data_IF_570477479039
#
_entry.id   IF_570477479039
#
_cell.length_a   1.000
_cell.length_b   1.000
_cell.length_c   1.000
_cell.angle_alpha   90.00
_cell.angle_beta   90.00
_cell.angle_gamma   90.00
#
_symmetry.space_group_name_H-M   'P 1'
#
loop_
_entity.id
_entity.type
_entity.pdbx_description
1 polymer ?
#
# COMPACT_ATOMS: atom_id res chain seq x y z
N UNK A 1 -17.01 -5.37 -0.17
CA UNK A 1 -17.80 -5.66 0.40
C UNK A 1 -18.14 -7.13 0.66
N UNK A 2 -17.70 -7.54 -0.53
CA UNK A 2 -17.23 -9.03 -1.04
C UNK A 2 -16.77 -10.06 0.33
N UNK A 3 -15.54 -9.36 0.76
CA UNK A 3 -14.46 -9.87 2.29
C UNK A 3 -15.30 -10.50 3.13
N UNK A 4 -16.28 -9.23 3.93
CA UNK A 4 -16.89 -9.63 5.13
C UNK A 4 -18.35 -10.32 4.18
N UNK A 5 -18.59 -10.43 3.19
CA UNK A 5 -20.05 -11.29 3.15
C UNK A 5 -19.28 -12.74 2.91
N UNK A 6 -18.48 -12.77 2.73
CA UNK A 6 -17.84 -14.18 2.29
C UNK A 6 -16.72 -14.74 3.92
N UNK A 7 -16.45 -14.00 4.89
CA UNK A 7 -15.79 -14.12 6.00
C UNK A 7 -16.89 -13.08 7.22
N UNK A 8 -17.60 -13.44 7.30
CA UNK A 8 -18.78 -12.72 8.23
C UNK A 8 -18.03 -12.61 9.75
N UNK A 9 -16.91 -13.12 10.23
CA UNK A 9 -16.69 -13.61 11.67
C UNK A 9 -15.22 -12.62 11.51
N UNK A 10 -14.83 -12.34 10.90
CA UNK A 10 -13.55 -11.36 10.81
C UNK A 10 -13.92 -10.03 10.75
N UNK A 11 -13.36 -9.79 11.98
CA UNK A 11 -12.90 -7.82 11.77
C UNK A 11 -11.99 -7.65 11.28
N UNK A 12 -11.95 -6.56 10.47
CA UNK A 12 -10.50 -5.93 10.10
C UNK A 12 -10.81 -4.56 10.63
N UNK A 13 -9.52 -4.31 11.34
CA UNK A 13 -8.88 -3.15 11.81
C UNK A 13 -7.87 -2.76 10.52
N UNK A 14 -8.28 -1.31 10.09
CA UNK A 14 -7.07 -0.32 9.12
C UNK A 14 -6.49 0.66 9.68
N UNK A 15 -5.43 0.70 9.48
CA UNK A 15 -4.68 1.65 10.29
C UNK A 15 -3.78 2.48 8.97
N UNK A 16 -3.27 3.63 8.78
CA UNK A 16 -2.74 4.51 8.03
C UNK A 16 -1.35 4.59 8.50
N UNK A 17 -0.43 4.47 7.79
CA UNK A 17 1.19 5.21 8.72
C UNK A 17 2.03 4.94 7.79
N UNK A 18 3.16 5.58 7.41
CA UNK A 18 4.42 5.24 6.75
C UNK A 18 4.44 3.64 6.68
N UNK A 19 6.00 3.25 5.46
CA UNK A 19 6.52 1.68 5.52
C UNK A 19 7.24 1.67 6.71
N UNK A 20 7.88 3.20 7.04
CA UNK A 20 8.71 2.50 8.84
C UNK A 20 8.12 2.14 9.69
N UNK A 21 6.69 2.83 9.68
CA UNK A 21 6.38 2.24 10.82
C UNK A 21 5.48 1.36 10.96
N UNK A 22 4.82 0.60 9.61
CA UNK A 22 4.34 -0.48 9.36
C UNK A 22 5.45 -1.43 9.71
N UNK A 23 6.57 -1.37 9.02
CA UNK A 23 7.39 -2.20 9.55
C UNK A 23 8.26 -2.79 10.95
N UNK A 24 8.31 -1.13 11.85
CA UNK A 24 8.84 -1.29 13.19
C UNK A 24 7.32 -1.99 14.15
N UNK A 25 5.82 -1.60 13.43
CA UNK A 25 4.59 -2.56 14.25
C UNK A 25 5.02 -3.91 13.97
N UNK A 26 5.26 -4.19 12.86
CA UNK A 26 4.97 -5.64 12.53
C UNK A 26 6.05 -6.52 12.99
N UNK A 27 7.84 -6.08 13.09
CA UNK A 27 8.39 -6.36 14.29
C UNK A 27 8.48 -6.79 15.64
N UNK A 28 7.01 -5.92 16.15
CA UNK A 28 6.81 -5.55 17.60
C UNK A 28 5.49 -7.03 17.52
N UNK A 29 4.80 -7.54 16.73
CA UNK A 29 3.70 -7.75 16.87
C UNK A 29 2.70 -6.99 17.17
N UNK A 30 2.92 -5.73 16.91
CA UNK A 30 2.01 -4.81 16.78
C UNK A 30 0.77 -4.67 15.27
N UNK A 31 0.97 -5.36 14.75
CA UNK A 31 0.49 -5.47 13.19
C UNK A 31 0.71 -6.87 12.78
N UNK A 32 -0.68 -7.10 12.42
CA UNK A 32 -0.38 -8.64 11.73
C UNK A 32 0.01 -8.81 10.09
N UNK A 33 -0.53 -8.04 9.55
CA UNK A 33 -0.06 -7.62 8.13
C UNK A 33 0.19 -6.20 7.61
N UNK A 34 1.64 -5.88 6.69
CA UNK A 34 1.68 -4.83 5.76
C UNK A 34 1.40 -4.79 4.73
N UNK A 35 0.82 -3.14 3.78
CA UNK A 35 0.67 -3.57 2.33
C UNK A 35 1.84 -2.01 2.80
N UNK A 36 3.04 -2.06 1.53
CA UNK A 36 3.88 -1.19 1.12
C UNK A 36 4.79 -1.43 0.51
N UNK A 37 5.61 -0.59 0.05
CA UNK A 37 6.46 -0.37 -1.38
C UNK A 37 7.21 -1.38 -1.11
N UNK A 38 8.03 -2.54 -2.24
CA UNK A 38 9.56 -3.21 -2.27
C UNK A 38 10.55 -2.25 -2.29
N UNK A 39 11.54 -2.57 -2.04
CA UNK A 39 11.92 -3.13 -1.00
C UNK A 39 11.51 -3.24 0.57
N UNK A 40 11.40 -4.35 1.30
CA UNK A 40 11.33 -4.05 2.69
C UNK A 40 13.22 -4.11 3.33
N UNK A 41 13.09 -3.61 4.36
CA UNK A 41 13.94 -3.49 4.98
C UNK A 41 14.53 -3.86 6.33
N UNK A 42 13.74 -4.32 6.98
CA UNK A 42 13.83 -5.26 8.35
C UNK A 42 14.10 -6.90 7.42
N UNK A 43 15.44 -7.46 7.55
CA UNK A 43 15.28 -8.75 7.73
C UNK A 43 14.46 -9.39 8.07
N UNK A 44 13.89 -9.12 9.22
CA UNK A 44 12.43 -10.36 9.85
C UNK A 44 11.13 -10.57 9.53
N UNK A 45 11.13 -9.43 7.98
CA UNK A 45 10.18 -9.27 7.23
C UNK A 45 10.10 -10.26 6.04
N UNK A 46 9.03 -11.07 5.59
CA UNK A 46 9.11 -11.32 4.46
C UNK A 46 7.99 -10.28 3.54
N UNK A 47 8.44 -9.99 2.41
CA UNK A 47 7.39 -9.17 1.68
C UNK A 47 7.09 -10.23 0.06
N UNK A 48 5.98 -10.08 -0.25
CA UNK A 48 4.90 -10.85 -1.00
C UNK A 48 4.49 -9.99 -2.27
N UNK A 49 4.97 -9.97 -3.48
CA UNK A 49 4.60 -8.74 -4.25
C UNK A 49 3.08 -8.67 -4.54
N UNK A 50 2.31 -7.78 -4.38
CA UNK A 50 0.85 -8.09 -4.24
C UNK A 50 0.49 -7.28 -5.85
N UNK A 51 0.82 -6.18 -6.22
CA UNK A 51 0.46 -5.43 -7.94
C UNK A 51 2.00 -4.47 -8.28
N UNK A 52 1.79 -4.52 -9.10
CA UNK A 52 2.85 -3.37 -9.48
C UNK A 52 1.97 -2.14 -9.85
N UNK A 53 2.06 -1.39 -8.93
CA UNK A 53 1.81 0.54 -8.82
C UNK A 53 2.18 0.97 -10.28
N UNK A 54 1.28 1.74 -11.01
CA UNK A 54 1.80 2.96 -12.17
C UNK A 54 1.35 4.43 -11.61
N UNK A 55 2.69 4.86 -11.32
CA UNK A 55 2.61 6.80 -11.03
C UNK A 55 2.46 7.30 -12.32
N UNK A 56 1.68 8.05 -12.36
CA UNK A 56 1.09 8.64 -13.21
C UNK A 56 1.27 10.56 -12.88
N UNK A 57 1.33 11.14 -13.92
CA UNK A 57 1.56 12.16 -13.63
C UNK A 57 0.37 13.09 -13.65
N UNK A 58 -0.34 13.85 -12.72
CA UNK A 58 -1.29 14.78 -12.16
C UNK A 58 -1.20 15.90 -13.01
N UNK A 59 -1.60 16.81 -13.91
CA UNK A 59 -1.48 18.52 -14.42
C UNK A 59 -3.07 19.14 -13.98
N UNK A 60 -3.03 20.30 -14.39
CA UNK A 60 -4.13 20.74 -14.26
C UNK A 60 -4.71 20.54 -16.04
N UNK A 61 -5.77 20.67 -16.26
CA UNK A 61 -6.33 20.90 -17.66
C UNK A 61 -5.80 21.65 -18.53
N UNK A 62 -5.70 22.82 -18.16
CA UNK A 62 -5.11 23.88 -18.53
C UNK A 62 -3.62 24.49 -19.04
N UNK A 63 -3.02 22.81 -18.01
CA UNK A 63 -1.37 23.12 -18.54
C UNK A 63 -0.83 21.82 -19.47
N UNK A 64 0.24 23.18 -20.21
CA UNK A 64 0.40 22.55 -21.84
C UNK A 64 0.84 20.93 -22.09
N UNK A 65 1.38 20.43 -20.43
CA UNK A 65 1.57 18.89 -20.58
C UNK A 65 0.22 17.93 -20.52
N UNK A 66 -0.91 18.86 -20.67
CA UNK A 66 -2.56 17.90 -20.33
C UNK A 66 -2.68 17.40 -21.30
N UNK A 67 -2.00 17.73 -22.95
CA UNK A 67 -2.57 17.03 -24.09
C UNK A 67 -1.34 16.01 -24.54
N UNK A 68 -0.58 15.54 -23.74
CA UNK A 68 0.70 14.92 -24.42
C UNK A 68 0.15 13.70 -23.42
N UNK A 69 0.40 12.30 -23.80
CA UNK A 69 0.08 10.97 -23.30
C UNK A 69 1.35 10.21 -22.31
N UNK A 70 2.58 10.96 -22.62
CA UNK A 70 3.41 10.76 -21.88
C UNK A 70 4.74 12.29 -21.91
N UNK A 71 5.03 12.16 -20.95
CA UNK A 71 6.25 13.35 -21.02
C UNK A 71 8.07 12.62 -21.02
#
# INVERSE_FOLDING_TARGET
ADFYARYPSITLQLQEMSQEKIEDMLCRDELDVGIAFAPVHSPELEAIPLLTESLALVVAQHHPLAVHEQV
#
